data_IF_644711813866
#
_entry.id   IF_644711813866
#
_cell.length_a   1.000
_cell.length_b   1.000
_cell.length_c   1.000
_cell.angle_alpha   90.00
_cell.angle_beta   90.00
_cell.angle_gamma   90.00
#
_symmetry.space_group_name_H-M   'P 1'
#
loop_
_entity.id
_entity.type
_entity.pdbx_description
1 polymer ?
#
# COMPACT_ATOMS: atom_id res chain seq x y z
N UNK A 1 -31.25 2.83 24.25
CA UNK A 1 -30.92 3.20 22.78
C UNK A 1 -29.89 3.46 22.78
N UNK A 2 -28.69 3.09 21.41
CA UNK A 2 -27.37 3.36 21.27
C UNK A 2 -27.21 5.30 21.11
N UNK A 3 -26.18 5.69 21.58
CA UNK A 3 -26.47 7.11 21.69
C UNK A 3 -25.74 7.49 20.14
N UNK A 4 -26.64 8.23 19.57
CA UNK A 4 -26.34 8.89 17.90
C UNK A 4 -24.87 9.27 17.62
N UNK A 5 -24.33 8.66 16.62
CA UNK A 5 -22.83 8.53 16.57
C UNK A 5 -22.72 10.53 15.78
N UNK A 6 -21.61 10.91 16.31
CA UNK A 6 -21.11 13.03 16.09
C UNK A 6 -21.50 12.59 14.89
N UNK A 7 -21.73 11.67 13.83
CA UNK A 7 -21.92 12.04 12.87
C UNK A 7 -23.39 12.68 12.17
N UNK A 8 -24.40 11.38 13.14
CA UNK A 8 -25.52 11.26 12.81
C UNK A 8 -26.21 12.74 13.73
N UNK A 9 -25.61 13.03 14.33
CA UNK A 9 -25.66 14.60 15.12
C UNK A 9 -25.87 15.91 14.59
N UNK A 10 -24.52 15.18 13.58
CA UNK A 10 -23.85 16.36 12.56
C UNK A 10 -25.14 16.56 11.21
N UNK A 11 -25.51 15.58 11.04
CA UNK A 11 -26.57 15.78 10.06
C UNK A 11 -27.50 16.17 9.77
N UNK A 12 -28.12 15.76 11.76
CA UNK A 12 -29.76 16.54 11.64
C UNK A 12 -29.00 18.14 12.28
N UNK A 13 -28.21 18.80 12.27
CA UNK A 13 -27.48 19.73 12.62
C UNK A 13 -27.43 20.60 11.60
N UNK A 14 -26.92 20.11 10.31
CA UNK A 14 -26.49 20.83 8.87
C UNK A 14 -27.62 21.41 7.77
N UNK A 15 -28.17 22.47 7.72
CA UNK A 15 -28.90 22.93 6.84
C UNK A 15 -28.72 22.51 4.94
N UNK A 16 -27.85 22.69 4.59
CA UNK A 16 -27.55 22.63 3.34
C UNK A 16 -27.36 21.31 3.08
N UNK A 17 -27.44 20.49 1.89
CA UNK A 17 -27.73 19.54 0.98
C UNK A 17 -26.69 19.46 0.69
N UNK A 18 -25.81 20.08 0.30
CA UNK A 18 -24.22 19.87 -0.32
C UNK A 18 -23.73 19.10 0.99
N UNK A 19 -23.33 19.87 2.31
CA UNK A 19 -23.05 19.56 3.36
C UNK A 19 -22.82 17.99 3.68
N UNK A 20 -24.92 17.64 3.91
CA UNK A 20 -25.62 16.69 4.21
C UNK A 20 -25.06 15.54 3.41
N UNK A 21 -24.63 15.82 1.87
CA UNK A 21 -24.08 14.55 0.55
C UNK A 21 -23.02 14.82 1.19
N UNK A 22 -21.64 15.31 1.75
CA UNK A 22 -20.51 15.70 1.73
C UNK A 22 -20.58 14.26 3.39
N UNK A 23 -21.42 14.61 3.90
CA UNK A 23 -21.98 14.01 5.41
C UNK A 23 -21.93 12.18 5.03
N UNK A 24 -23.14 12.08 4.27
CA UNK A 24 -22.88 10.90 3.78
C UNK A 24 -22.56 10.40 2.59
N UNK A 25 -21.60 10.84 2.07
CA UNK A 25 -20.10 10.50 1.03
C UNK A 25 -19.13 9.73 2.68
N UNK A 26 -18.87 10.73 3.36
CA UNK A 26 -17.94 9.83 4.57
C UNK A 26 -18.76 8.78 5.12
N UNK A 27 -20.07 9.03 5.64
CA UNK A 27 -20.67 8.04 6.03
C UNK A 27 -20.15 6.49 6.02
N UNK A 28 -20.78 6.32 4.07
CA UNK A 28 -20.81 5.29 3.28
C UNK A 28 -19.23 4.87 3.19
N UNK A 29 -17.99 5.61 3.24
CA UNK A 29 -16.56 5.20 3.11
C UNK A 29 -16.31 4.58 4.31
N UNK A 30 -16.85 5.11 5.92
CA UNK A 30 -16.33 4.81 6.85
C UNK A 30 -15.92 3.05 7.33
N UNK A 31 -16.92 2.31 6.64
CA UNK A 31 -16.71 1.07 6.50
C UNK A 31 -15.65 0.06 5.73
N UNK A 32 -15.45 0.76 4.24
CA UNK A 32 -13.93 1.21 3.77
C UNK A 32 -12.96 1.17 4.32
N UNK A 33 -12.81 2.26 5.10
CA UNK A 33 -11.59 3.26 5.48
C UNK A 33 -11.08 1.93 7.27
N UNK A 34 -12.61 1.39 7.82
CA UNK A 34 -11.82 0.54 8.73
C UNK A 34 -11.86 -0.69 8.44
N UNK A 35 -11.95 -1.57 7.42
CA UNK A 35 -11.54 -2.35 6.73
C UNK A 35 -10.39 -2.26 6.14
N UNK A 36 -9.65 -1.28 6.09
CA UNK A 36 -8.22 -1.04 5.15
C UNK A 36 -7.37 -0.66 6.37
N UNK A 37 -7.88 0.07 7.68
CA UNK A 37 -7.40 0.24 8.75
C UNK A 37 -6.87 -1.19 9.41
N UNK A 38 -8.27 -2.44 9.62
CA UNK A 38 -7.96 -3.97 10.19
C UNK A 38 -7.00 -4.67 9.12
N UNK A 39 -7.18 -4.42 8.24
CA UNK A 39 -6.89 -5.07 7.01
C UNK A 39 -4.87 -4.96 7.52
N UNK A 40 -4.41 -3.80 7.40
CA UNK A 40 -3.34 -2.79 8.10
C UNK A 40 -2.54 -3.50 9.27
N UNK A 41 -3.41 -3.43 10.44
CA UNK A 41 -3.38 -3.96 11.10
C UNK A 41 -2.83 -4.94 11.87
N UNK A 42 -4.29 -6.18 11.08
CA UNK A 42 -4.12 -7.48 10.63
C UNK A 42 -2.89 -8.29 10.15
N UNK A 43 -2.16 -7.40 9.46
CA UNK A 43 -1.02 -7.79 7.91
C UNK A 43 0.17 -7.36 8.78
N UNK A 44 0.29 -6.11 9.86
CA UNK A 44 1.23 -6.31 10.55
C UNK A 44 1.65 -7.28 12.10
N UNK A 45 0.51 -7.54 12.43
CA UNK A 45 0.41 -8.63 13.43
C UNK A 45 0.67 -9.86 12.86
N UNK A 46 0.46 -10.28 11.65
CA UNK A 46 1.03 -11.76 11.27
C UNK A 46 2.29 -11.61 11.03
N UNK A 47 2.88 -10.25 10.52
CA UNK A 47 4.32 -10.51 10.06
C UNK A 47 4.77 -10.23 10.70
N UNK A 48 4.91 -9.75 12.15
CA UNK A 48 5.67 -9.98 13.71
C UNK A 48 5.19 -11.46 14.42
N UNK A 49 4.12 -11.74 14.42
CA UNK A 49 4.09 -13.28 14.58
C UNK A 49 4.99 -13.97 14.15
N UNK A 50 5.12 -13.76 12.69
CA UNK A 50 6.33 -14.82 12.15
C UNK A 50 7.37 -14.76 12.31
N UNK A 51 7.72 -14.01 13.10
CA UNK A 51 9.43 -13.61 13.81
C UNK A 51 9.25 -14.90 14.73
N UNK A 52 8.13 -15.08 15.20
CA UNK A 52 8.07 -16.38 16.81
C UNK A 52 8.80 -15.36 18.17
N UNK A 53 9.00 -14.87 18.14
CA UNK A 53 9.38 -13.88 19.27
C UNK A 53 8.49 -14.20 20.40
N UNK A 54 8.94 -13.51 21.45
CA UNK A 54 8.29 -13.71 22.88
C UNK A 54 6.75 -12.32 22.61
N UNK A 55 5.95 -12.54 23.99
CA UNK A 55 4.93 -11.53 23.79
C UNK A 55 5.42 -10.14 23.71
N UNK A 56 6.47 -10.53 25.15
CA UNK A 56 7.13 -8.55 25.16
C UNK A 56 8.17 -7.90 24.42
N UNK A 57 8.87 -9.00 23.15
CA UNK A 57 9.71 -8.59 22.14
C UNK A 57 8.41 -7.76 20.98
N UNK A 58 7.06 -8.87 20.86
CA UNK A 58 6.69 -9.02 20.19
C UNK A 58 5.95 -6.96 19.91
N UNK A 59 5.22 -6.96 21.37
CA UNK A 59 5.22 -5.60 21.83
C UNK A 59 5.78 -4.91 21.69
N UNK A 60 7.12 -5.04 21.70
CA UNK A 60 8.32 -3.89 21.62
C UNK A 60 7.90 -3.62 20.08
N UNK A 61 8.23 -4.58 18.89
CA UNK A 61 8.17 -4.37 17.68
C UNK A 61 6.60 -3.56 17.22
N UNK A 62 5.45 -3.95 18.20
CA UNK A 62 4.56 -3.24 17.02
C UNK A 62 4.47 -2.18 17.61
N UNK A 63 4.66 -1.79 19.01
CA UNK A 63 3.91 -0.31 19.60
C UNK A 63 5.25 0.71 19.62
N UNK A 64 6.32 0.33 19.61
CA UNK A 64 7.64 1.03 19.76
C UNK A 64 8.72 1.11 18.31
N UNK A 65 8.89 0.09 17.91
CA UNK A 65 9.63 -0.07 16.65
C UNK A 65 9.28 0.26 15.27
N UNK A 66 8.02 -0.42 14.79
CA UNK A 66 7.32 0.07 14.01
C UNK A 66 6.64 1.43 13.51
N UNK A 67 6.08 1.76 14.75
CA UNK A 67 5.84 3.31 14.35
C UNK A 67 7.05 4.17 14.61
N UNK A 68 8.19 4.37 15.49
CA UNK A 68 9.38 5.12 15.31
C UNK A 68 9.75 5.10 13.90
N UNK A 69 10.47 3.96 12.98
CA UNK A 69 10.75 3.60 11.69
C UNK A 69 9.38 4.72 10.92
N UNK A 70 7.95 4.13 11.12
CA UNK A 70 7.29 5.41 10.33
C UNK A 70 7.28 6.73 10.85
N UNK A 71 7.45 7.31 11.55
CA UNK A 71 7.83 8.43 11.91
C UNK A 71 9.12 9.18 10.96
N UNK A 72 9.91 8.20 10.95
CA UNK A 72 11.18 8.50 10.05
C UNK A 72 10.72 8.25 8.38
N UNK A 73 10.14 7.78 7.98
CA UNK A 73 10.04 7.72 6.57
C UNK A 73 8.57 9.02 6.42
N UNK A 74 7.63 9.29 7.50
CA UNK A 74 7.12 10.40 7.78
C UNK A 74 8.19 11.44 7.61
N UNK A 75 8.82 12.14 8.40
CA UNK A 75 9.97 13.23 8.33
C UNK A 75 10.62 13.43 7.28
N UNK A 76 11.08 12.10 5.96
CA UNK A 76 11.87 12.27 4.71
C UNK A 76 11.05 13.01 3.89
N UNK A 77 9.35 12.48 4.29
CA UNK A 77 8.51 13.14 2.98
C UNK A 77 8.01 14.16 3.39
N UNK A 78 8.66 15.15 4.53
CA UNK A 78 8.15 16.26 5.00
C UNK A 78 8.58 17.02 4.26
N UNK A 79 7.93 18.47 4.19
CA UNK A 79 8.57 19.56 3.05
C UNK A 79 8.98 20.52 4.35
N UNK A 80 8.67 20.98 5.52
CA UNK A 80 9.15 21.75 6.48
C UNK A 80 9.93 21.30 7.32
N UNK A 81 11.11 21.89 7.22
CA UNK A 81 12.47 21.56 8.69
C UNK A 81 11.94 21.18 9.62
N UNK A 82 11.12 22.24 10.65
CA UNK A 82 10.58 22.12 12.11
C UNK A 82 9.61 20.59 12.42
N UNK A 83 9.15 20.66 11.52
CA UNK A 83 7.97 19.32 11.74
C UNK A 83 9.09 17.73 11.41
N UNK A 84 9.87 18.00 10.05
CA UNK A 84 10.81 17.26 9.95
C UNK A 84 11.63 16.78 10.97
N UNK A 85 12.51 17.61 11.68
CA UNK A 85 12.81 17.51 12.91
C UNK A 85 12.17 17.02 14.40
N UNK A 86 10.91 17.36 14.26
CA UNK A 86 9.92 16.83 15.40
C UNK A 86 9.85 15.55 15.31
N UNK A 87 9.73 15.15 14.19
CA UNK A 87 9.22 13.98 14.01
C UNK A 87 10.65 13.28 13.35
N UNK A 88 11.72 13.51 13.93
CA UNK A 88 12.53 12.97 13.70
C UNK A 88 13.47 12.18 15.34
N UNK A 89 12.95 13.60 16.43
CA UNK A 89 13.40 13.72 17.21
C UNK A 89 11.76 12.48 18.54
N UNK A 90 10.84 12.57 17.94
CA UNK A 90 10.05 11.50 18.70
C UNK A 90 10.36 10.30 18.29
N UNK A 91 10.88 9.82 16.89
CA UNK A 91 11.33 8.43 16.55
C UNK A 91 12.63 7.85 17.21
N UNK A 92 13.10 9.29 17.35
CA UNK A 92 14.34 9.03 18.22
C UNK A 92 14.42 8.39 19.72
N UNK A 93 13.30 9.47 20.35
CA UNK A 93 12.57 8.38 21.56
C UNK A 93 12.35 7.73 21.58
N UNK A 94 11.47 7.15 21.26
CA UNK A 94 10.94 5.57 20.71
C UNK A 94 11.70 4.49 20.66
N UNK A 95 12.96 4.87 19.90
CA UNK A 95 13.84 3.68 19.38
C UNK A 95 15.15 3.54 20.95
N UNK A 96 15.13 5.05 21.68
CA UNK A 96 16.41 5.05 22.85
C UNK A 96 16.14 3.66 24.22
N UNK A 97 14.74 3.04 24.17
CA UNK A 97 14.68 1.90 25.15
C UNK A 97 14.81 1.04 24.53
N UNK A 98 14.95 0.81 23.13
CA UNK A 98 15.07 -0.67 22.32
C UNK A 98 16.19 -0.65 22.07
N UNK A 99 17.33 0.65 21.94
CA UNK A 99 18.70 0.09 21.83
C UNK A 99 19.66 0.15 23.36
N UNK A 100 18.81 0.12 24.27
CA UNK A 100 19.39 0.11 25.70
C UNK A 100 20.09 -1.36 25.49
N UNK A 101 21.19 -1.41 26.32
CA UNK A 101 22.29 -2.36 26.26
C UNK A 101 22.11 -3.59 27.61
N UNK A 102 20.35 -2.85 28.10
CA UNK A 102 19.76 -4.30 29.32
C UNK A 102 18.39 -4.50 28.63
N UNK A 103 18.10 -4.25 27.52
CA UNK A 103 16.75 -4.40 26.97
C UNK A 103 16.89 -5.84 25.72
N UNK A 104 15.89 -6.79 26.22
CA UNK A 104 15.95 -7.98 25.98
C UNK A 104 15.80 -8.10 23.95
N UNK A 105 15.49 -7.40 23.55
CA UNK A 105 16.07 -7.48 21.79
C UNK A 105 17.71 -7.55 21.84
N UNK A 106 18.32 -6.85 22.38
CA UNK A 106 20.05 -6.04 22.59
C UNK A 106 20.38 -7.82 22.82
N UNK A 107 20.25 -8.77 23.68
CA UNK A 107 20.44 -10.12 24.06
C UNK A 107 20.27 -10.83 22.76
N UNK A 108 19.42 -10.79 21.86
CA UNK A 108 19.34 -11.46 20.45
C UNK A 108 20.67 -11.50 20.07
N UNK A 109 20.92 -12.28 18.65
CA UNK A 109 21.91 -12.21 17.78
C UNK A 109 21.55 -11.18 16.67
N UNK A 110 22.49 -10.69 16.32
CA UNK A 110 22.53 -9.88 15.45
C UNK A 110 22.11 -9.86 14.17
N UNK A 111 22.06 -11.02 13.56
CA UNK A 111 21.28 -11.39 12.93
C UNK A 111 19.62 -11.16 12.50
N UNK A 112 18.86 -11.84 13.78
CA UNK A 112 17.73 -11.71 14.17
C UNK A 112 17.47 -10.44 14.44
N UNK A 113 18.36 -9.34 14.97
CA UNK A 113 17.79 -7.91 15.51
C UNK A 113 17.57 -7.50 13.68
N UNK A 114 18.52 -7.70 12.70
CA UNK A 114 19.07 -7.05 11.74
C UNK A 114 17.34 -7.93 11.01
N UNK A 115 16.95 -8.49 11.14
CA UNK A 115 15.82 -9.33 10.54
C UNK A 115 14.96 -9.01 11.41
N UNK A 116 14.81 -8.58 12.71
CA UNK A 116 13.73 -7.66 13.14
C UNK A 116 13.36 -6.01 12.36
N UNK A 117 14.22 -5.98 12.30
CA UNK A 117 14.50 -4.11 12.03
C UNK A 117 14.07 -4.03 10.66
N UNK A 118 14.29 -5.29 9.49
CA UNK A 118 13.52 -5.31 8.20
C UNK A 118 12.29 -5.85 8.16
N UNK A 119 11.32 -6.32 8.95
CA UNK A 119 10.40 -6.90 8.91
C UNK A 119 9.73 -5.24 9.48
N UNK A 120 9.91 -5.38 10.20
CA UNK A 120 9.52 -3.75 10.88
C UNK A 120 9.19 -2.42 9.91
N UNK A 121 10.65 -2.68 9.32
CA UNK A 121 10.29 -1.34 8.44
C UNK A 121 9.65 -1.24 6.90
N UNK A 122 9.18 -3.19 6.62
CA UNK A 122 8.89 -3.36 5.55
C UNK A 122 7.18 -3.11 5.78
N UNK A 123 7.12 -3.62 7.25
CA UNK A 123 5.44 -3.19 8.00
C UNK A 123 5.15 -1.61 8.08
N UNK A 124 6.55 -0.85 8.44
CA UNK A 124 6.05 0.61 7.89
C UNK A 124 6.00 0.98 6.66
N UNK A 125 6.65 0.83 6.12
CA UNK A 125 6.19 1.14 4.64
C UNK A 125 4.84 0.39 3.62
N UNK A 126 4.33 -0.65 4.15
CA UNK A 126 2.84 -0.72 4.24
C UNK A 126 1.83 0.35 4.54
N UNK A 127 1.88 0.89 5.42
CA UNK A 127 0.55 2.20 5.82
C UNK A 127 1.36 3.15 4.85
N UNK A 128 0.34 3.15 3.78
CA UNK A 128 0.52 4.50 2.94
C UNK A 128 -0.51 5.16 3.25
N UNK A 129 -0.07 6.38 3.84
CA UNK A 129 -0.91 7.69 4.22
C UNK A 129 -1.56 8.49 2.82
N UNK A 130 -2.52 7.98 2.91
CA UNK A 130 -3.52 8.78 1.59
C UNK A 130 -3.66 10.23 1.71
N UNK A 131 -2.80 11.21 1.26
CA UNK A 131 -2.40 12.62 1.19
C UNK A 131 -3.98 13.01 0.66
N UNK A 132 -4.24 12.41 -0.09
CA UNK A 132 -6.11 13.01 -0.50
C UNK A 132 -6.38 11.63 -1.47
N UNK A 133 -7.59 10.98 -1.01
CA UNK A 133 -8.46 10.10 -1.88
C UNK A 133 -8.23 10.64 -3.14
N UNK A 134 -8.38 11.62 -3.66
CA UNK A 134 -8.17 12.27 -5.12
C UNK A 134 -7.17 11.67 -5.54
N UNK A 135 -5.83 11.51 -5.01
CA UNK A 135 -4.38 11.30 -5.52
C UNK A 135 -4.32 9.60 -5.96
N UNK A 136 -5.01 9.06 -5.52
CA UNK A 136 -5.14 7.46 -5.82
C UNK A 136 -5.74 7.17 -7.06
N UNK A 137 -7.25 8.11 -7.18
CA UNK A 137 -8.07 7.90 -8.01
C UNK A 137 -7.03 8.49 -9.26
N UNK A 138 -6.40 9.79 -8.78
CA UNK A 138 -5.86 11.01 -10.13
C UNK A 138 -4.75 9.69 -10.24
N UNK A 139 -4.13 9.04 -9.77
CA UNK A 139 -2.86 8.27 -10.04
C UNK A 139 -3.52 7.59 -11.41
N UNK A 140 -4.60 6.60 -10.67
CA UNK A 140 -4.90 5.65 -11.58
C UNK A 140 -5.70 6.38 -12.93
N UNK A 141 -6.11 6.94 -12.66
CA UNK A 141 -6.80 8.03 -13.93
C UNK A 141 -5.53 8.57 -14.74
N UNK A 142 -4.70 9.15 -14.38
CA UNK A 142 -3.72 9.45 -15.20
C UNK A 142 -2.85 8.71 -15.84
N UNK A 143 -2.64 7.41 -15.57
CA UNK A 143 -2.06 5.99 -16.07
C UNK A 143 -2.96 5.45 -17.23
N UNK A 144 -4.08 5.28 -16.36
CA UNK A 144 -5.51 5.22 -17.69
C UNK A 144 -5.52 5.83 -18.94
N UNK A 145 -5.45 7.29 -18.46
CA UNK A 145 -5.43 8.19 -19.94
C UNK A 145 -4.01 8.58 -19.99
N UNK A 146 -2.89 8.28 -19.82
CA UNK A 146 -1.54 8.12 -20.15
C UNK A 146 -1.74 6.98 -21.29
N UNK A 147 -2.03 5.98 -20.93
CA UNK A 147 -2.18 4.65 -21.53
C UNK A 147 -2.98 4.70 -22.97
N UNK A 148 -4.09 5.58 -22.81
CA UNK A 148 -5.55 5.49 -23.91
C UNK A 148 -5.23 6.60 -24.81
N UNK A 149 -4.65 7.40 -23.93
CA UNK A 149 -3.88 8.87 -25.09
C UNK A 149 -3.10 8.66 -26.24
N UNK A 150 -3.62 8.62 -27.35
CA UNK A 150 -2.54 8.51 -28.29
C UNK A 150 -1.93 7.34 -28.48
N UNK A 151 -3.04 6.24 -28.48
CA UNK A 151 -2.90 5.08 -29.28
C UNK A 151 -2.13 5.26 -30.26
N UNK A 152 -1.15 4.43 -30.47
CA UNK A 152 -0.44 4.22 -31.71
C UNK A 152 -1.15 3.58 -33.07
N UNK A 153 -0.76 3.82 -34.19
CA UNK A 153 -1.10 3.05 -35.18
C UNK A 153 -1.09 2.02 -35.35
N UNK A 154 -0.32 0.89 -34.84
CA UNK A 154 -0.08 0.18 -34.42
C UNK A 154 -0.93 -0.74 -33.16
N UNK A 155 -1.33 -0.20 -32.21
CA UNK A 155 -1.95 -0.16 -31.32
C UNK A 155 -3.67 -0.06 -31.81
N UNK A 156 -4.37 1.15 -32.65
CA UNK A 156 -5.50 1.20 -32.92
C UNK A 156 -5.21 -0.07 -34.04
N UNK A 157 -4.72 -0.54 -34.98
CA UNK A 157 -4.81 -1.47 -35.78
C UNK A 157 -5.37 -2.92 -34.91
N UNK A 158 -4.52 -3.35 -34.12
CA UNK A 158 -4.92 -4.65 -32.86
C UNK A 158 -6.52 -4.12 -32.33
N UNK A 159 -7.06 -3.06 -32.09
CA UNK A 159 -8.85 -3.18 -31.62
C UNK A 159 -9.54 -3.58 -32.61
N UNK A 160 -9.58 -3.44 -33.87
CA UNK A 160 -10.99 -4.35 -34.90
C UNK A 160 -10.43 -5.68 -34.47
N UNK A 161 -9.10 -6.25 -34.03
CA UNK A 161 -9.12 -7.91 -33.98
C UNK A 161 -9.06 -8.27 -32.58
N UNK A 162 -9.17 -7.60 -31.46
CA UNK A 162 -9.50 -7.99 -30.37
C UNK A 162 -11.14 -7.58 -30.07
N UNK A 163 -11.98 -6.60 -31.10
CA UNK A 163 -12.96 -6.65 -30.55
C UNK A 163 -13.72 -7.72 -31.38
N UNK A 164 -13.23 -8.18 -32.68
CA UNK A 164 -13.87 -8.79 -33.39
C UNK A 164 -13.58 -10.40 -32.69
N UNK A 165 -12.86 -10.66 -32.67
CA UNK A 165 -12.11 -12.24 -32.20
C UNK A 165 -12.38 -12.26 -30.94
N UNK A 166 -12.09 -11.60 -29.90
CA UNK A 166 -12.28 -11.77 -28.21
C UNK A 166 -13.35 -11.61 -27.62
N UNK A 167 -13.97 -9.83 -27.68
CA UNK A 167 -14.93 -9.83 -27.09
C UNK A 167 -16.16 -10.66 -27.33
N UNK A 168 -16.64 -10.95 -25.98
CA UNK A 168 -17.88 -11.94 -25.76
C UNK A 168 -19.42 -10.79 -25.70
N UNK A 169 -19.99 -10.94 -26.33
CA UNK A 169 -21.35 -10.56 -26.05
C UNK A 169 -22.17 -11.28 -25.00
N UNK A 170 -23.48 -10.78 -24.54
CA UNK A 170 -24.29 -11.61 -23.23
C UNK A 170 -24.49 -12.93 -23.50
N UNK A 171 -24.21 -13.21 -25.05
CA UNK A 171 -24.66 -14.92 -25.34
C UNK A 171 -23.33 -15.73 -25.10
N UNK A 172 -21.95 -14.85 -24.50
CA UNK A 172 -20.72 -15.49 -24.51
C UNK A 172 -20.17 -15.84 -25.81
N UNK A 173 -20.51 -15.88 -26.98
CA UNK A 173 -20.17 -15.79 -28.02
C UNK A 173 -19.32 -14.37 -28.52
N UNK A 174 -18.38 -15.19 -29.58
CA UNK A 174 -17.41 -13.74 -30.38
C UNK A 174 -18.19 -13.24 -31.68
N UNK A 175 -17.81 -12.20 -32.19
CA UNK A 175 -18.35 -12.45 -33.57
C UNK A 175 -17.74 -13.24 -35.00
N UNK A 176 -16.32 -13.41 -34.68
CA UNK A 176 -15.56 -14.24 -35.43
C UNK A 176 -15.95 -15.25 -35.16
N UNK A 177 -16.57 -16.08 -33.61
CA UNK A 177 -17.48 -17.42 -33.94
C UNK A 177 -18.70 -17.50 -34.54
N UNK A 178 -19.26 -16.80 -34.57
CA UNK A 178 -20.47 -16.95 -35.33
C UNK A 178 -20.05 -16.10 -36.48
N UNK A 179 -18.94 -15.44 -37.10
CA UNK A 179 -18.65 -15.67 -38.47
C UNK A 179 -18.27 -16.85 -39.29
N UNK A 180 -17.18 -17.60 -38.28
CA UNK A 180 -16.21 -18.39 -39.33
C UNK A 180 -17.11 -19.86 -38.30
N UNK A 181 -17.96 -20.14 -37.32
CA UNK A 181 -18.85 -21.41 -37.23
C UNK A 181 -17.80 -22.10 -36.22
N UNK A 182 -16.57 -21.20 -35.50
CA UNK A 182 -15.41 -22.26 -34.56
C UNK A 182 -14.90 -20.84 -33.97
N UNK A 183 -15.14 -21.20 -32.72
CA UNK A 183 -14.25 -20.56 -31.52
C UNK A 183 -13.14 -20.09 -31.84
N UNK A 184 -12.64 -18.86 -31.54
CA UNK A 184 -10.95 -18.26 -31.63
C UNK A 184 -10.00 -19.38 -30.72
N UNK A 185 -8.48 -19.59 -31.22
CA UNK A 185 -7.94 -19.82 -30.29
C UNK A 185 -7.39 -19.42 -28.84
N UNK A 186 -7.16 -19.18 -27.80
CA UNK A 186 -7.30 -18.78 -26.41
C UNK A 186 -5.84 -17.40 -27.07
N UNK A 187 -6.65 -16.15 -26.74
CA UNK A 187 -5.76 -15.33 -26.40
C UNK A 187 -4.62 -15.01 -26.10
N UNK A 188 -4.60 -15.46 -24.58
CA UNK A 188 -3.51 -15.49 -23.89
C UNK A 188 -2.63 -16.63 -23.93
N UNK A 189 -2.80 -17.47 -24.21
CA UNK A 189 -1.56 -18.75 -25.10
C UNK A 189 -1.04 -18.13 -26.52
N UNK A 190 -1.63 -17.62 -27.26
CA UNK A 190 -1.00 -16.93 -28.41
C UNK A 190 -0.04 -15.50 -28.47
N UNK A 191 -0.60 -14.84 -27.24
CA UNK A 191 0.10 -14.14 -26.92
C UNK A 191 1.72 -14.54 -26.03
N UNK A 192 1.59 -15.51 -25.50
CA UNK A 192 2.80 -16.23 -24.54
C UNK A 192 3.51 -16.41 -25.58
N UNK A 193 3.32 -16.98 -26.77
CA UNK A 193 3.78 -18.17 -27.90
C UNK A 193 5.00 -16.45 -28.96
N UNK A 194 4.05 -15.95 -29.06
CA UNK A 194 4.58 -14.22 -29.87
C UNK A 194 5.12 -13.00 -28.79
N UNK A 195 4.65 -13.01 -28.08
CA UNK A 195 5.58 -12.04 -27.10
C UNK A 195 6.82 -11.91 -26.62
N UNK A 196 8.24 -11.61 -26.94
CA UNK A 196 9.36 -11.39 -26.51
C UNK A 196 8.97 -11.09 -25.07
N UNK A 197 10.01 -12.01 -23.91
CA UNK A 197 9.89 -12.02 -22.99
C UNK A 197 10.18 -10.57 -22.41
N UNK A 198 9.88 -9.55 -21.64
CA UNK A 198 10.24 -8.07 -20.94
C UNK A 198 11.81 -8.52 -20.75
N UNK A 199 12.63 -6.99 -21.21
CA UNK A 199 13.83 -6.90 -20.85
C UNK A 199 13.93 -7.23 -19.52
N UNK A 200 14.85 -7.69 -19.01
CA UNK A 200 15.16 -7.99 -17.39
C UNK A 200 15.25 -6.86 -16.78
N UNK A 201 14.27 -6.78 -15.24
CA UNK A 201 14.48 -5.87 -14.88
C UNK A 201 15.76 -5.22 -14.45
N UNK A 202 16.34 -3.97 -14.81
CA UNK A 202 17.22 -2.91 -14.62
C UNK A 202 17.60 -3.22 -12.84
N UNK A 203 19.07 -3.55 -13.11
CA UNK A 203 19.95 -3.96 -11.84
C UNK A 203 19.56 -3.07 -11.11
N UNK A 204 19.03 -3.11 -9.52
CA UNK A 204 19.03 -2.07 -8.78
C UNK A 204 20.35 -1.43 -8.22
N UNK A 205 20.33 0.01 -8.15
CA UNK A 205 21.86 0.01 -7.89
C UNK A 205 21.76 -0.25 -6.46
N UNK A 206 22.96 -1.18 -6.04
CA UNK A 206 23.11 -1.59 -4.41
C UNK A 206 22.94 -0.23 -3.47
N UNK A 207 21.09 -0.64 -3.19
CA UNK A 207 21.45 0.47 -2.17
C UNK A 207 22.28 0.57 -0.85
N UNK A 208 22.55 2.07 -0.38
CA UNK A 208 23.16 1.66 0.59
C UNK A 208 22.56 1.49 1.83
N UNK A 209 23.78 0.57 2.50
CA UNK A 209 23.04 -0.18 3.53
C UNK A 209 22.57 0.25 4.94
N UNK A 210 21.22 0.59 5.16
CA UNK A 210 20.32 1.43 6.15
C UNK A 210 21.40 0.80 7.43
N UNK A 211 21.73 1.69 8.02
CA UNK A 211 22.65 1.18 9.41
C UNK A 211 21.00 0.69 10.28
N UNK A 212 21.57 -0.73 10.64
CA UNK A 212 20.74 -1.46 11.73
C UNK A 212 19.35 -0.67 12.74
N UNK A 213 18.23 -0.45 12.74
CA UNK A 213 17.83 0.03 13.51
C UNK A 213 18.22 -0.32 14.95
N UNK A 214 18.08 -1.55 15.16
CA UNK A 214 18.67 -1.91 16.83
C UNK A 214 20.56 -2.34 16.88
N UNK A 215 20.92 -1.19 16.85
CA UNK A 215 22.06 -0.69 16.63
C UNK A 215 22.07 -0.67 18.57
N UNK A 216 22.96 -1.61 19.26
CA UNK A 216 22.73 -0.77 20.74
C UNK A 216 24.01 0.67 20.91
N UNK A 217 23.73 1.62 21.63
CA UNK A 217 24.13 1.99 22.24
C UNK A 217 25.53 2.04 22.88
N UNK A 218 26.74 2.32 22.70
CA UNK A 218 27.67 1.86 23.00
C UNK A 218 27.62 3.06 24.60
N UNK A 219 27.86 1.73 25.84
CA UNK A 219 27.80 2.48 26.92
C UNK A 219 28.96 3.78 27.25
#
# INVERSE_FOLDING_TARGET
MKPATRLERAQTLTASASARAHLQKAQRLNTALLATIAFFLATVQQRVEMLNLDLELEAAVLEQLTPAIDLELVATRCLGAEERKRLMALSAQRLEPLCASDHPLQALEATQRTEIGQVASDCADLFQRSSSAVVGRNGQFSLFHHGCFRLGSRKLAALPAVHNVYICRPDHTTAAERFFGRAPPALFEQLLERVPLPPRPRRRRARTAKVPYLTPIAA
#
